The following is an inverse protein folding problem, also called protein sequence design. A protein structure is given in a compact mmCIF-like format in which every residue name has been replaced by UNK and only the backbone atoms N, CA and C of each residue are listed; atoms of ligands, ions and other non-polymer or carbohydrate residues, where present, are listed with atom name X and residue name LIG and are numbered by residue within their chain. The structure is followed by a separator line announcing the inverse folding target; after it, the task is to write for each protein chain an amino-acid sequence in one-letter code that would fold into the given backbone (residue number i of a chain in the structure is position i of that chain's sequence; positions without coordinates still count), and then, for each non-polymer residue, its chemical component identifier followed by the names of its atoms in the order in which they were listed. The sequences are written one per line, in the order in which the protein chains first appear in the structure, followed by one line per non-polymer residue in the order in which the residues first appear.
data_IF_201133302289
#
_entry.id   IF_201133302289
#
_cell.length_a   1.000
_cell.length_b   1.000
_cell.length_c   1.000
_cell.angle_alpha   90.00
_cell.angle_beta   90.00
_cell.angle_gamma   90.00
#
_symmetry.space_group_name_H-M   'P 1'
#
loop_
_entity.id
_entity.type
_entity.pdbx_description
1 polymer ?
#
# COMPACT_ATOMS: atom_id res chain seq x y z
N UNK A 1 16.27 16.17 -11.59
CA UNK A 1 15.43 16.00 -12.31
C UNK A 1 14.51 15.64 -12.12
N UNK A 2 12.95 15.82 -12.82
CA UNK A 2 12.01 15.13 -12.53
C UNK A 2 11.55 14.24 -14.43
N UNK A 3 11.81 13.02 -13.99
CA UNK A 3 11.51 12.30 -14.95
C UNK A 3 10.18 11.62 -14.59
N UNK A 4 9.48 11.38 -16.15
CA UNK A 4 8.32 10.38 -16.61
C UNK A 4 9.09 9.11 -17.36
N UNK A 5 9.37 8.51 -17.24
CA UNK A 5 9.49 7.23 -18.32
C UNK A 5 8.38 6.06 -18.38
N UNK A 6 8.32 6.15 -19.64
CA UNK A 6 7.85 4.67 -19.98
C UNK A 6 6.29 4.97 -18.80
N UNK A 7 5.46 5.75 -19.26
CA UNK A 7 4.40 5.42 -18.18
C UNK A 7 3.28 5.70 -19.49
N UNK A 8 2.13 4.84 -19.41
CA UNK A 8 1.24 4.91 -19.70
C UNK A 8 0.36 6.04 -18.65
N UNK A 9 -0.46 7.36 -19.52
CA UNK A 9 -1.24 7.56 -18.94
C UNK A 9 -2.52 7.98 -19.03
N UNK A 10 -3.57 7.73 -18.50
CA UNK A 10 -4.92 7.48 -18.77
C UNK A 10 -5.28 9.39 -19.34
N UNK A 11 -6.11 9.43 -19.98
CA UNK A 11 -6.65 11.03 -20.52
C UNK A 11 -7.06 12.21 -19.64
N UNK A 12 -7.39 11.57 -18.28
CA UNK A 12 -7.95 12.49 -17.00
C UNK A 12 -7.26 12.64 -16.05
N UNK A 13 -6.23 11.90 -16.19
CA UNK A 13 -5.17 12.26 -14.92
C UNK A 13 -4.56 13.18 -14.53
N UNK A 14 -4.54 13.35 -13.19
CA UNK A 14 -3.99 14.78 -12.90
C UNK A 14 -2.33 14.42 -12.12
N UNK A 15 -1.26 15.03 -12.63
CA UNK A 15 0.23 14.56 -12.05
C UNK A 15 0.49 15.95 -12.20
N UNK A 16 1.01 16.62 -10.63
CA UNK A 16 1.19 17.41 -10.25
C UNK A 16 2.21 17.46 -9.24
N UNK A 17 3.90 17.86 -9.27
CA UNK A 17 4.63 18.10 -8.87
C UNK A 17 5.67 16.72 -8.24
N UNK A 18 5.03 15.94 -9.45
CA UNK A 18 5.62 14.24 -9.26
C UNK A 18 7.07 14.55 -9.06
N UNK A 19 8.41 14.01 -8.58
CA UNK A 19 9.68 13.80 -8.61
C UNK A 19 9.82 12.83 -9.65
N UNK A 20 9.46 11.13 -9.55
CA UNK A 20 10.03 10.36 -10.43
C UNK A 20 8.95 9.01 -10.89
N UNK A 21 8.48 9.03 -12.31
CA UNK A 21 7.81 8.29 -12.43
C UNK A 21 8.30 7.14 -13.77
N UNK A 22 8.77 5.83 -13.32
CA UNK A 22 9.22 5.28 -14.08
C UNK A 22 8.55 3.77 -14.38
N UNK A 23 8.55 3.19 -15.70
CA UNK A 23 7.70 1.92 -16.14
C UNK A 23 5.97 1.89 -15.64
N UNK A 24 4.98 2.46 -15.81
CA UNK A 24 4.17 2.15 -14.99
C UNK A 24 3.09 2.92 -16.35
N UNK A 25 1.56 2.47 -15.43
CA UNK A 25 0.30 2.78 -15.96
C UNK A 25 -0.44 3.28 -14.88
N UNK A 26 -1.03 4.64 -15.49
CA UNK A 26 -1.63 5.27 -14.54
C UNK A 26 -2.98 5.01 -15.16
N UNK A 27 -4.05 4.47 -14.78
CA UNK A 27 -5.80 4.20 -15.83
C UNK A 27 -6.48 5.82 -14.80
N UNK A 28 -7.32 6.29 -15.78
CA UNK A 28 -7.82 7.75 -15.36
C UNK A 28 -9.05 7.75 -16.88
N UNK A 29 -9.79 8.26 -16.27
CA UNK A 29 -11.48 8.27 -17.17
C UNK A 29 -12.07 9.53 -16.48
N UNK A 30 -13.25 10.15 -17.31
CA UNK A 30 -13.54 11.39 -17.12
C UNK A 30 -14.58 11.23 -15.74
N UNK A 31 -15.42 10.40 -15.51
CA UNK A 31 -16.10 9.78 -14.16
C UNK A 31 -15.27 9.13 -13.01
N UNK A 32 -14.01 8.49 -13.15
CA UNK A 32 -13.16 8.14 -12.50
C UNK A 32 -11.52 8.74 -12.08
N UNK A 33 -11.40 10.02 -12.45
CA UNK A 33 -9.94 10.91 -12.39
C UNK A 33 -8.81 10.33 -11.40
N UNK A 34 -7.67 9.80 -11.94
CA UNK A 34 -6.55 9.54 -10.99
C UNK A 34 -5.69 10.46 -10.32
N UNK A 35 -4.92 10.84 -9.51
CA UNK A 35 -4.19 12.02 -9.09
C UNK A 35 -2.92 11.32 -8.50
N UNK A 36 -1.83 11.74 -9.14
CA UNK A 36 -0.74 11.59 -8.77
C UNK A 36 0.47 12.58 -8.41
N UNK A 37 0.16 13.46 -6.67
CA UNK A 37 0.74 14.20 -6.25
C UNK A 37 2.49 14.40 -6.50
N UNK A 38 2.57 15.77 -5.26
CA UNK A 38 3.72 17.01 -5.32
C UNK A 38 5.08 15.06 -4.65
N UNK A 39 5.77 15.19 -4.79
CA UNK A 39 7.30 14.66 -4.83
C UNK A 39 7.03 13.04 -4.75
N UNK A 40 6.09 12.53 -5.34
CA UNK A 40 5.98 10.96 -5.80
C UNK A 40 6.96 10.37 -6.37
N UNK A 41 7.28 9.27 -5.89
CA UNK A 41 8.83 8.37 -6.70
C UNK A 41 8.05 6.93 -6.76
N UNK A 42 7.71 6.69 -7.89
CA UNK A 42 7.57 4.99 -8.59
C UNK A 42 7.76 4.76 -9.72
N UNK A 43 8.26 3.51 -9.08
CA UNK A 43 8.84 2.13 -9.96
C UNK A 43 8.11 1.15 -10.46
N UNK A 44 7.85 0.90 -11.82
CA UNK A 44 7.46 -0.72 -11.81
C UNK A 44 5.61 -0.68 -11.39
N UNK A 45 5.27 0.41 -11.97
CA UNK A 45 3.78 0.33 -10.71
C UNK A 45 2.65 0.33 -11.76
N UNK A 46 1.05 0.51 -11.20
CA UNK A 46 0.07 0.46 -11.51
C UNK A 46 -0.58 1.35 -11.04
N UNK A 47 -1.37 2.25 -11.05
CA UNK A 47 -2.48 3.05 -10.46
C UNK A 47 -3.86 3.06 -11.06
N UNK A 48 -4.78 2.48 -10.91
CA UNK A 48 -5.95 2.26 -10.84
C UNK A 48 -7.16 3.92 -11.04
N UNK A 49 -8.02 4.05 -11.38
CA UNK A 49 -8.73 5.08 -11.14
C UNK A 49 -9.42 5.27 -9.93
N UNK A 50 -9.38 6.64 -10.18
CA UNK A 50 -10.39 7.12 -9.09
C UNK A 50 -9.05 7.06 -7.59
N UNK A 51 -7.95 6.57 -8.08
CA UNK A 51 -6.99 6.48 -6.86
C UNK A 51 -6.14 7.79 -6.53
N UNK A 52 -5.86 7.95 -5.90
CA UNK A 52 -4.74 9.25 -5.38
C UNK A 52 -3.23 9.00 -4.75
N UNK A 53 -2.21 8.99 -5.36
CA UNK A 53 -0.80 8.52 -4.60
C UNK A 53 -0.05 10.51 -4.32
N UNK A 54 -0.39 10.82 -2.99
CA UNK A 54 0.34 12.12 -3.23
C UNK A 54 1.38 12.24 -1.89
N UNK A 55 1.98 13.21 -1.85
CA UNK A 55 2.58 13.84 -0.36
C UNK A 55 3.85 12.75 -0.25
N UNK A 56 4.74 12.76 -1.27
CA UNK A 56 5.85 12.11 -1.39
C UNK A 56 5.83 10.75 -0.96
N UNK A 57 4.72 10.13 -1.23
CA UNK A 57 4.73 8.27 -1.33
C UNK A 57 6.03 7.65 -2.13
N UNK A 58 6.48 6.78 -1.90
CA UNK A 58 7.15 5.67 -2.64
C UNK A 58 7.39 4.42 -2.54
N UNK A 59 7.20 3.83 -4.48
CA UNK A 59 6.40 2.99 -4.58
C UNK A 59 7.47 2.11 -5.74
N UNK A 60 7.59 0.58 -5.68
CA UNK A 60 8.22 0.22 -6.16
C UNK A 60 7.80 -1.34 -6.34
N UNK A 61 7.39 -1.50 -7.63
CA UNK A 61 6.77 -2.46 -8.13
C UNK A 61 5.31 -2.98 -7.09
N UNK A 62 4.44 -2.31 -7.08
CA UNK A 62 3.22 -2.09 -6.39
C UNK A 62 2.22 -1.69 -7.44
N UNK A 63 0.79 -2.40 -7.24
CA UNK A 63 -0.21 -1.99 -7.96
C UNK A 63 -1.24 -1.17 -6.63
N UNK A 64 -1.36 0.08 -7.24
CA UNK A 64 -2.58 0.94 -6.71
C UNK A 64 -3.84 0.70 -6.80
N UNK A 65 -4.73 0.03 -6.33
CA UNK A 65 -6.39 -0.03 -6.93
C UNK A 65 -7.70 1.07 -6.69
N UNK A 66 -8.57 0.67 -6.89
CA UNK A 66 -9.65 1.58 -7.50
C UNK A 66 -9.67 2.24 -6.23
N UNK A 67 -9.86 4.02 -6.14
CA UNK A 67 -10.44 4.75 -4.97
C UNK A 67 -9.03 4.60 -3.59
N UNK A 68 -8.11 3.88 -4.11
CA UNK A 68 -7.18 3.69 -3.18
C UNK A 68 -6.75 4.92 -3.04
N UNK A 69 -6.28 5.38 -1.91
CA UNK A 69 -5.27 6.43 -1.23
C UNK A 69 -3.90 6.48 -0.50
N UNK A 70 -2.82 6.51 -1.48
CA UNK A 70 -1.28 6.69 -1.18
C UNK A 70 -0.86 7.96 -0.29
N UNK A 71 0.10 7.84 0.55
CA UNK A 71 0.39 8.93 1.14
C UNK A 71 0.46 9.57 2.08
N UNK A 72 1.65 10.58 2.57
CA UNK A 72 1.96 10.85 3.56
C UNK A 72 3.28 9.84 4.34
N UNK A 73 4.28 10.45 3.11
CA UNK A 73 5.31 9.28 2.78
C UNK A 73 5.09 8.10 3.07
N UNK A 74 4.19 7.55 2.70
CA UNK A 74 3.89 6.07 2.46
C UNK A 74 5.05 5.11 1.61
N UNK A 75 5.45 4.14 2.32
CA UNK A 75 6.40 3.76 1.40
C UNK A 75 5.93 2.06 1.40
N UNK A 76 6.25 1.78 -0.35
CA UNK A 76 5.56 0.30 -0.57
C UNK A 76 6.56 -0.31 -1.66
N UNK A 77 6.45 -1.82 -1.66
CA UNK A 77 7.36 -2.70 -2.05
C UNK A 77 6.77 -3.72 -2.52
N UNK A 78 6.45 -4.62 -3.70
CA UNK A 78 6.32 -5.77 -4.39
C UNK A 78 4.88 -6.34 -3.62
N UNK A 79 4.21 -5.52 -3.29
CA UNK A 79 2.99 -4.75 -2.99
C UNK A 79 1.12 -4.67 -3.72
N UNK A 80 0.57 -5.39 -3.75
CA UNK A 80 -0.58 -5.00 -4.11
C UNK A 80 -1.56 -4.65 -3.34
N UNK A 81 -2.18 -2.96 -3.46
CA UNK A 81 -3.45 -2.83 -2.88
C UNK A 81 -4.64 -2.87 -3.62
N UNK A 82 -5.89 -3.59 -3.18
CA UNK A 82 -7.23 -3.87 -4.30
C UNK A 82 -7.71 -2.10 -3.57
N UNK A 83 -9.49 -2.65 -3.84
CA UNK A 83 -10.39 -1.47 -4.05
C UNK A 83 -10.35 -0.76 -2.50
N UNK A 84 -10.35 0.70 -2.86
CA UNK A 84 -10.05 2.06 -1.39
C UNK A 84 -9.71 1.58 -0.04
N UNK A 85 -8.20 0.93 -0.87
CA UNK A 85 -7.33 0.51 0.57
C UNK A 85 -7.06 2.38 1.16
N UNK A 86 -6.62 2.46 2.15
CA UNK A 86 -6.29 3.91 2.84
C UNK A 86 -4.44 3.41 3.62
N UNK A 87 -3.70 4.04 2.91
CA UNK A 87 -2.11 4.11 3.10
C UNK A 87 -1.11 4.95 3.09
N UNK A 88 -1.30 5.37 4.09
CA UNK A 88 -0.52 6.50 5.17
C UNK A 88 0.47 6.13 6.31
N UNK A 89 1.63 6.93 5.65
CA UNK A 89 2.43 6.83 7.02
C UNK A 89 3.29 5.66 7.37
N UNK A 90 3.47 4.90 6.60
CA UNK A 90 4.51 3.62 7.42
C UNK A 90 4.77 2.60 6.10
N UNK A 91 5.55 1.65 6.18
CA UNK A 91 5.68 0.65 5.47
C UNK A 91 5.11 -0.60 4.73
N UNK A 92 4.91 -0.48 3.58
CA UNK A 92 4.64 -2.37 3.15
C UNK A 92 5.78 -2.66 2.35
N UNK A 93 5.73 -4.30 2.51
CA UNK A 93 6.58 -4.95 1.70
C UNK A 93 5.77 -6.54 1.22
N UNK A 94 5.89 -6.91 0.15
CA UNK A 94 5.07 -7.86 -0.18
C UNK A 94 3.95 -8.59 0.34
N UNK A 95 2.68 -7.46 0.29
CA UNK A 95 1.88 -7.76 0.82
C UNK A 95 0.47 -7.73 -0.16
N UNK A 96 -0.13 -8.32 0.61
CA UNK A 96 -1.32 -8.81 -0.52
C UNK A 96 -2.55 -8.30 0.78
N UNK A 97 -2.97 -6.55 0.15
CA UNK A 97 -3.53 -6.00 0.75
C UNK A 97 -5.07 -5.72 -0.02
N UNK A 98 -6.23 -6.87 0.54
CA UNK A 98 -7.43 -7.19 0.00
C UNK A 98 -8.32 -5.64 0.18
N UNK A 99 -9.48 -5.63 -0.50
CA UNK A 99 -10.22 -4.26 -0.17
C UNK A 99 -10.43 -4.10 1.38
N UNK A 100 -10.38 -2.10 1.20
CA UNK A 100 -10.32 -1.98 2.80
C UNK A 100 -9.44 -2.25 3.69
N UNK A 101 -7.85 -2.26 3.40
CA UNK A 101 -7.01 -2.51 3.85
C UNK A 101 -6.34 -1.12 4.46
N UNK A 102 -6.35 -0.80 5.73
CA UNK A 102 -6.24 0.41 5.98
C UNK A 102 -5.03 0.62 6.93
N UNK A 103 -4.23 1.69 6.91
CA UNK A 103 -3.32 2.30 8.04
C UNK A 103 -3.30 3.30 7.56
N UNK A 104 -3.34 4.19 8.69
CA UNK A 104 -3.14 5.68 9.27
C UNK A 104 -2.09 6.08 9.57
N UNK A 105 -1.49 5.36 10.64
CA UNK A 105 -0.59 6.62 11.50
C UNK A 105 0.92 5.55 11.58
N UNK A 106 1.79 6.37 11.74
CA UNK A 106 3.25 6.04 12.44
C UNK A 106 3.00 5.41 13.36
N UNK A 107 4.06 4.00 13.14
CA UNK A 107 5.16 3.51 12.15
C UNK A 107 4.15 2.22 12.09
N UNK A 108 3.38 1.87 11.23
CA UNK A 108 2.94 0.45 10.93
C UNK A 108 4.30 -0.41 9.81
N UNK A 109 3.97 -1.50 10.47
CA UNK A 109 4.96 -1.99 9.27
C UNK A 109 4.26 -3.31 8.75
N UNK A 110 3.97 -3.18 7.52
CA UNK A 110 2.75 -4.50 6.97
C UNK A 110 3.34 -5.33 6.31
N UNK A 111 4.08 -6.58 6.50
CA UNK A 111 4.87 -7.31 5.51
C UNK A 111 4.74 -8.72 5.73
N UNK A 112 4.83 -9.19 4.49
CA UNK A 112 4.66 -10.91 3.79
C UNK A 112 3.57 -11.26 4.54
N UNK A 113 1.87 -10.42 3.74
CA UNK A 113 0.78 -10.58 5.20
C UNK A 113 -0.56 -10.25 3.66
N UNK A 114 -1.26 -11.42 4.28
CA UNK A 114 -3.04 -11.06 3.54
C UNK A 114 -3.94 -10.24 4.22
N UNK A 115 -5.07 -9.65 4.03
CA UNK A 115 -4.81 -8.44 4.65
C UNK A 115 -6.79 -8.41 3.84
N UNK A 116 -7.86 -7.66 4.61
CA UNK A 116 -9.04 -7.74 3.88
C UNK A 116 -9.96 -6.78 4.97
N UNK A 117 -10.23 -6.04 4.08
CA UNK A 117 -11.89 -4.93 5.51
C UNK A 117 -10.56 -4.86 6.96
N UNK A 118 -9.34 -4.88 6.91
CA UNK A 118 -8.16 -4.85 8.04
C UNK A 118 -7.99 -3.32 8.52
N UNK A 119 -7.68 -3.00 9.46
CA UNK A 119 -7.08 -2.22 10.35
C UNK A 119 -6.20 -1.82 10.75
N UNK A 120 -4.89 -1.26 11.02
CA UNK A 120 -3.95 -1.50 11.12
C UNK A 120 -3.65 -0.37 12.74
N UNK A 121 -3.65 -1.12 13.35
CA UNK A 121 -3.59 0.01 14.65
C UNK A 121 -2.36 0.96 14.49
N UNK A 122 -2.17 2.10 15.43
CA UNK A 122 -0.92 2.92 15.43
C UNK A 122 1.25 1.55 15.97
N UNK A 123 1.61 2.05 15.51
CA UNK A 123 2.49 0.98 15.87
C UNK A 123 2.27 -0.20 15.44
N UNK A 124 1.49 -0.74 14.38
CA UNK A 124 1.19 -2.32 14.54
C UNK A 124 2.87 -3.20 13.63
N UNK A 125 3.46 -4.07 13.85
CA UNK A 125 4.33 -4.64 13.49
C UNK A 125 4.16 -6.04 13.33
N UNK A 126 4.85 -6.52 12.33
CA UNK A 126 4.79 -7.54 11.39
C UNK A 126 6.20 -8.29 11.51
N UNK A 127 6.59 -9.42 11.91
CA UNK A 127 7.81 -10.15 11.60
C UNK A 127 7.94 -11.49 10.83
N UNK A 128 8.35 -11.52 9.53
CA UNK A 128 8.62 -12.71 8.56
C UNK A 128 10.04 -13.35 8.47
N UNK A 129 10.78 -12.86 10.16
CA UNK A 129 11.96 -13.86 10.00
C UNK A 129 12.03 -13.91 11.82
N UNK A 130 12.59 -15.29 11.74
CA UNK A 130 12.69 -15.65 13.03
C UNK A 130 14.30 -15.82 13.55
N UNK A 131 14.53 -15.48 14.69
CA UNK A 131 15.84 -15.31 15.08
C UNK A 131 16.14 -16.59 14.95
N UNK A 132 18.16 -17.16 14.15
CA UNK A 132 18.33 -18.12 14.17
C UNK A 132 17.86 -19.01 13.17
N UNK A 133 16.48 -19.09 12.75
CA UNK A 133 15.58 -20.30 12.01
C UNK A 133 15.21 -19.61 10.68
N UNK A 134 15.40 -17.94 10.33
CA UNK A 134 15.67 -17.66 8.75
C UNK A 134 14.61 -17.17 8.56
N UNK A 135 13.94 -16.89 7.17
CA UNK A 135 12.43 -16.30 6.69
C UNK A 135 11.66 -17.30 7.03
N UNK A 136 10.33 -16.90 7.22
CA UNK A 136 9.07 -17.42 7.40
C UNK A 136 7.73 -17.18 6.60
N UNK A 137 6.74 -18.41 6.51
CA UNK A 137 5.59 -18.10 5.30
C UNK A 137 4.87 -17.20 5.94
N UNK A 138 4.28 -16.47 5.00
CA UNK A 138 3.13 -15.36 5.04
C UNK A 138 2.02 -15.64 6.19
N UNK A 139 1.67 -14.15 6.49
CA UNK A 139 0.61 -14.12 7.34
C UNK A 139 -0.75 -13.87 6.76
N UNK A 140 -1.74 -14.83 7.68
CA UNK A 140 -3.09 -14.66 6.77
C UNK A 140 -4.15 -13.74 8.07
N UNK A 141 -5.10 -12.38 7.66
CA UNK A 141 -5.68 -12.15 8.66
C UNK A 141 -6.78 -11.88 8.03
N UNK A 142 -7.83 -12.49 7.99
CA UNK A 142 -9.33 -12.22 7.87
C UNK A 142 -9.73 -11.45 7.59
N UNK A 143 -10.85 -11.24 7.02
CA UNK A 143 -12.02 -10.14 6.56
C UNK A 143 -11.98 -9.29 7.92
N UNK A 144 -11.65 -8.15 8.09
CA UNK A 144 -12.44 -7.29 9.09
C UNK A 144 -11.39 -7.61 10.54
N UNK A 145 -10.23 -7.73 10.60
CA UNK A 145 -9.28 -8.21 11.09
C UNK A 145 -9.46 -6.54 11.60
N UNK A 146 -8.72 -6.13 13.32
CA UNK A 146 -8.25 -4.86 13.74
C UNK A 146 -6.68 -5.32 14.76
N UNK A 147 -5.83 -4.79 14.22
CA UNK A 147 -4.59 -4.52 15.16
C UNK A 147 -4.56 -3.65 16.00
N UNK A 148 -4.69 -3.69 17.46
CA UNK A 148 -4.48 -2.04 18.06
C UNK A 148 -3.62 -1.87 18.49
N UNK A 149 -3.02 -0.57 18.82
CA UNK A 149 -2.02 0.31 18.54
C UNK A 149 -0.90 -0.63 19.35
N UNK A 150 0.50 -0.34 18.73
CA UNK A 150 1.65 -1.26 19.11
C UNK A 150 1.45 -3.34 19.16
N UNK A 151 0.49 -3.36 18.84
CA UNK A 151 0.21 -5.36 18.48
C UNK A 151 1.35 -5.48 17.70
N UNK A 152 2.12 -6.28 18.82
CA UNK A 152 3.08 -7.11 17.38
C UNK A 152 2.41 -8.64 16.95
N UNK A 153 3.22 -9.14 15.81
CA UNK A 153 2.40 -10.38 15.05
C UNK A 153 3.62 -11.05 13.93
N UNK A 154 4.08 -12.27 14.76
CA UNK A 154 4.86 -13.17 14.43
C UNK A 154 3.89 -14.07 13.10
N UNK A 155 5.09 -14.37 11.86
CA UNK A 155 4.56 -15.05 11.41
C UNK A 155 5.12 -16.43 11.14
N UNK A 156 4.48 -17.82 10.92
CA UNK A 156 2.97 -17.54 9.89
C UNK A 156 2.04 -17.90 10.85
N UNK A 157 0.76 -16.83 11.16
CA UNK A 157 -0.26 -16.43 11.95
C UNK A 157 -1.19 -16.23 11.00
N UNK A 158 -2.70 -17.06 11.39
CA UNK A 158 -3.40 -17.23 10.91
C UNK A 158 -5.03 -16.49 11.64
N UNK A 159 -5.70 -15.21 11.54
CA UNK A 159 -6.86 -14.74 12.37
C UNK A 159 -7.75 -15.20 11.50
N UNK A 160 -9.17 -15.14 12.71
CA UNK A 160 -10.47 -15.19 12.02
C UNK A 160 -10.62 -14.48 11.83
N UNK A 161 -12.11 -14.07 11.18
CA UNK A 161 -12.24 -12.82 10.83
C UNK A 161 -12.98 -12.01 12.29
N UNK A 162 -13.18 -10.75 12.09
CA UNK A 162 -14.07 -9.63 12.71
C UNK A 162 -12.66 -9.70 13.94
N UNK A 163 -11.78 -10.33 14.32
CA UNK A 163 -10.60 -10.10 15.48
C UNK A 163 -10.20 -9.63 15.78
N UNK A 164 -10.36 -9.25 16.73
CA UNK A 164 -9.07 -7.74 17.39
C UNK A 164 -7.61 -8.36 18.09
N UNK A 165 -6.72 -8.22 17.91
CA UNK A 165 -4.96 -8.33 18.75
C UNK A 165 -4.40 -7.11 18.88
#
# INVERSE_FOLDING_TARGET
TTEIIDVNIGPYATINGTSSLVNGTILSSKDAPTTIGAKVVAKDFIAAESSSITDAAILSKVFVGQGCQVGRQFSAENSLFFANCEAFQGEACSVFAGPYTVTHHKSTLLIAGLFSFYNAGSGTNQSNHMYKLGPVHEGKLQRGVKTGSFSYVMWPCRVGPFSVI
#
